data_IF_495954184729
#
_entry.id   IF_495954184729
#
_cell.length_a   1.000
_cell.length_b   1.000
_cell.length_c   1.000
_cell.angle_alpha   90.00
_cell.angle_beta   90.00
_cell.angle_gamma   90.00
#
_symmetry.space_group_name_H-M   'P 1'
#
loop_
_entity.id
_entity.type
_entity.pdbx_description
1 polymer ?
#
# COMPACT_ATOMS: atom_id res chain seq x y z
N UNK A 1 -7.24 12.78 6.85
CA UNK A 1 -5.95 12.51 6.48
C UNK A 1 -5.76 12.29 5.37
N UNK A 2 -4.75 12.24 4.79
CA UNK A 2 -4.40 12.04 3.21
C UNK A 2 -3.88 10.65 3.19
N UNK A 3 -3.77 9.77 2.56
CA UNK A 3 -2.78 8.61 2.29
C UNK A 3 -2.11 8.64 0.87
N UNK A 4 -1.10 8.23 0.81
CA UNK A 4 0.27 8.21 -0.46
C UNK A 4 0.22 7.06 -0.32
N UNK A 5 0.32 6.63 -1.64
CA UNK A 5 1.34 5.19 -2.24
C UNK A 5 2.73 5.64 -1.99
N UNK A 6 3.62 4.83 -1.83
CA UNK A 6 4.53 5.29 -2.51
C UNK A 6 5.85 4.92 -3.27
N UNK A 7 5.61 4.11 -3.94
CA UNK A 7 6.35 3.71 -5.41
C UNK A 7 5.51 3.78 -6.59
N UNK A 8 5.98 5.40 -6.78
CA UNK A 8 5.43 5.52 -8.26
C UNK A 8 4.73 7.02 -7.72
N UNK A 9 4.88 7.22 -6.73
CA UNK A 9 4.12 8.78 -6.22
C UNK A 9 5.27 9.61 -4.97
N UNK A 10 5.77 8.92 -4.04
CA UNK A 10 6.60 9.22 -3.46
C UNK A 10 7.91 8.59 -3.91
N UNK A 11 8.46 7.46 -4.49
CA UNK A 11 9.42 6.68 -4.79
C UNK A 11 9.30 6.03 -6.03
N UNK A 12 10.81 6.73 -6.52
CA UNK A 12 11.04 5.96 -8.04
C UNK A 12 11.55 4.23 -8.22
N UNK A 13 10.74 3.57 -8.34
CA UNK A 13 11.33 2.14 -8.31
C UNK A 13 11.83 2.07 -9.52
N UNK A 14 11.46 2.80 -10.87
CA UNK A 14 11.90 2.45 -11.86
C UNK A 14 13.25 2.36 -12.66
N UNK A 15 14.29 3.07 -11.96
CA UNK A 15 15.55 2.51 -11.95
C UNK A 15 15.83 0.72 -11.93
N UNK A 16 15.26 0.11 -11.11
CA UNK A 16 15.41 -1.12 -10.31
C UNK A 16 14.32 -1.84 -11.08
N UNK A 17 13.62 -1.93 -11.99
CA UNK A 17 12.38 -2.70 -12.78
C UNK A 17 13.57 -3.77 -13.27
N UNK A 18 14.14 -3.38 -13.96
CA UNK A 18 15.12 -4.75 -14.78
C UNK A 18 15.35 -5.84 -13.53
N UNK A 19 15.27 -5.56 -12.15
CA UNK A 19 15.38 -7.22 -11.34
C UNK A 19 14.76 -8.12 -11.63
N UNK A 20 13.18 -7.43 -12.18
CA UNK A 20 11.95 -8.28 -12.25
C UNK A 20 11.24 -8.18 -13.21
N UNK A 21 11.70 -8.23 -14.28
CA UNK A 21 11.58 -7.69 -15.98
C UNK A 21 11.32 -8.93 -16.66
N UNK A 22 11.66 -10.32 -15.90
CA UNK A 22 12.04 -11.39 -15.84
C UNK A 22 10.33 -12.37 -16.33
N UNK A 23 10.49 -13.10 -17.19
CA UNK A 23 8.75 -13.51 -17.56
C UNK A 23 8.57 -14.37 -15.97
N UNK A 24 9.39 -15.13 -15.71
CA UNK A 24 8.77 -16.47 -14.39
C UNK A 24 9.36 -15.87 -13.35
N UNK A 25 8.54 -15.80 -12.52
CA UNK A 25 8.85 -15.39 -10.53
C UNK A 25 10.15 -16.00 -10.25
N UNK A 26 10.50 -17.13 -10.69
CA UNK A 26 11.97 -17.52 -10.67
C UNK A 26 13.08 -17.17 -11.00
N UNK A 27 12.86 -16.63 -12.37
CA UNK A 27 14.09 -15.55 -13.14
C UNK A 27 14.18 -14.27 -11.90
N UNK A 28 13.28 -13.72 -11.41
CA UNK A 28 13.35 -12.53 -11.02
C UNK A 28 13.92 -12.31 -9.58
N UNK A 29 14.71 -11.21 -9.61
CA UNK A 29 15.26 -11.24 -8.67
C UNK A 29 15.42 -10.29 -7.68
N UNK A 30 14.36 -11.05 -6.53
CA UNK A 30 13.30 -10.11 -5.87
C UNK A 30 14.27 -9.90 -4.98
N UNK A 31 14.85 -10.59 -4.21
CA UNK A 31 15.98 -10.48 -3.11
C UNK A 31 17.03 -8.90 -3.35
N UNK A 32 17.83 -8.83 -4.44
CA UNK A 32 18.08 -7.70 -5.16
C UNK A 32 16.72 -6.83 -5.36
N UNK A 33 15.87 -6.26 -6.08
CA UNK A 33 15.20 -5.86 -5.80
C UNK A 33 14.41 -5.05 -4.71
N UNK A 34 13.86 -5.84 -3.58
CA UNK A 34 13.80 -5.75 -2.00
C UNK A 34 14.84 -4.93 -1.60
N UNK A 35 16.58 -5.00 -2.50
CA UNK A 35 17.28 -4.19 -0.91
C UNK A 35 17.86 -3.03 -1.89
N UNK A 36 16.95 -2.59 -3.01
CA UNK A 36 16.72 -1.05 -3.28
C UNK A 36 15.78 -0.54 -3.27
N UNK A 37 15.12 -0.73 -2.27
CA UNK A 37 13.92 0.33 -1.75
C UNK A 37 14.75 1.03 -0.87
N UNK A 38 15.51 1.34 -0.12
CA UNK A 38 15.98 2.26 0.32
C UNK A 38 17.36 3.25 0.07
N UNK A 39 17.48 3.01 -1.60
CA UNK A 39 17.96 3.37 -2.67
C UNK A 39 17.06 4.30 -4.09
N UNK A 40 15.58 3.96 -3.87
CA UNK A 40 14.62 4.47 -4.78
C UNK A 40 14.47 6.07 -4.57
N UNK A 41 14.72 6.63 -5.96
CA UNK A 41 14.87 8.21 -6.10
C UNK A 41 13.60 8.74 -5.69
N UNK A 42 14.17 9.91 -5.50
CA UNK A 42 12.96 11.08 -4.70
C UNK A 42 12.00 11.35 -6.00
N UNK A 43 10.48 11.14 -5.92
CA UNK A 43 9.89 11.85 -6.93
C UNK A 43 9.73 13.21 -5.93
N UNK A 44 10.63 13.88 -6.41
CA UNK A 44 10.45 15.37 -5.29
C UNK A 44 8.56 16.33 -5.41
N UNK A 45 8.04 16.02 -6.60
CA UNK A 45 6.50 16.38 -6.88
C UNK A 45 5.66 15.79 -5.77
N UNK A 46 6.15 14.71 -5.45
CA UNK A 46 4.96 14.04 -4.16
C UNK A 46 5.89 14.05 -2.62
N UNK A 47 6.73 13.99 -2.71
CA UNK A 47 7.56 14.65 -1.29
C UNK A 47 6.85 15.96 -1.21
N UNK A 48 6.86 16.94 -2.15
CA UNK A 48 6.67 18.26 -1.44
C UNK A 48 5.48 18.20 -1.41
N UNK A 49 4.63 17.56 -2.34
CA UNK A 49 3.18 17.52 -1.56
C UNK A 49 2.48 16.94 -0.55
N UNK A 50 3.37 16.25 0.00
CA UNK A 50 3.19 15.02 1.19
C UNK A 50 3.72 16.19 2.49
N UNK A 51 4.44 16.66 1.96
CA UNK A 51 5.32 17.99 3.18
C UNK A 51 4.38 19.41 3.63
N UNK A 52 3.60 19.80 1.76
CA UNK A 52 2.50 20.57 2.23
C UNK A 52 1.53 20.65 3.18
N UNK A 53 1.00 19.60 2.99
CA UNK A 53 -0.48 18.77 3.12
C UNK A 53 -0.30 18.63 4.97
N UNK A 54 1.12 18.41 5.18
CA UNK A 54 1.27 18.02 6.73
C UNK A 54 1.78 19.24 6.96
N UNK A 55 2.48 20.17 6.99
CA UNK A 55 2.77 21.55 7.71
C UNK A 55 1.97 22.63 6.99
N UNK A 56 1.36 22.95 5.77
CA UNK A 56 0.30 24.15 5.52
C UNK A 56 -0.90 23.65 5.85
N UNK A 57 -1.57 22.70 5.74
CA UNK A 57 -2.95 22.38 5.85
C UNK A 57 -3.58 21.46 7.32
N UNK A 58 -2.23 21.31 7.74
CA UNK A 58 -2.22 20.80 9.28
C UNK A 58 -3.37 19.29 8.67
N UNK A 59 -3.29 18.67 7.82
CA UNK A 59 -3.56 17.12 7.82
C UNK A 59 -3.09 16.47 8.01
N UNK A 60 -3.28 15.12 8.67
CA UNK A 60 -2.40 13.57 9.16
C UNK A 60 -2.19 13.27 7.82
N UNK A 61 -1.07 12.31 8.07
CA UNK A 61 -0.88 11.77 6.84
C UNK A 61 -0.60 10.22 7.27
N UNK A 62 -1.40 9.60 5.88
CA UNK A 62 -0.30 7.87 6.16
C UNK A 62 -0.15 7.20 4.90
N UNK A 63 0.26 6.34 4.96
CA UNK A 63 1.02 5.87 3.88
C UNK A 63 0.61 4.08 3.68
N UNK A 64 0.20 3.92 2.21
CA UNK A 64 0.23 2.82 1.42
C UNK A 64 1.11 1.94 0.63
N UNK A 65 1.43 1.11 0.65
CA UNK A 65 2.53 0.18 0.18
C UNK A 65 2.28 -1.23 -0.22
N UNK A 66 3.05 -1.66 -1.69
CA UNK A 66 3.21 -3.35 -1.45
C UNK A 66 4.01 -3.95 -1.52
N UNK A 67 5.08 -2.83 -0.41
CA UNK A 67 6.03 -3.94 -0.16
C UNK A 67 5.88 -4.57 0.57
N UNK A 68 6.82 -5.66 0.75
CA UNK A 68 6.79 -6.80 1.89
C UNK A 68 6.79 -6.12 3.22
N UNK A 69 6.21 -6.46 4.36
CA UNK A 69 6.35 -5.88 5.81
C UNK A 69 7.99 -6.04 5.84
N UNK A 70 8.06 -7.38 5.52
CA UNK A 70 9.99 -7.30 5.86
C UNK A 70 10.67 -6.64 5.61
N UNK A 71 10.24 -6.09 4.59
CA UNK A 71 11.55 -4.69 4.33
C UNK A 71 10.87 -3.59 4.93
N UNK A 72 10.06 -3.56 6.03
CA UNK A 72 9.66 -2.12 6.53
C UNK A 72 10.72 -1.41 6.89
N UNK A 73 12.17 -2.06 7.46
CA UNK A 73 13.21 -1.10 8.28
C UNK A 73 13.64 -0.33 6.74
N UNK A 74 13.93 -1.09 5.56
CA UNK A 74 14.37 0.37 4.74
C UNK A 74 13.52 0.99 3.94
N UNK A 75 12.34 1.20 3.92
CA UNK A 75 11.12 1.98 3.45
C UNK A 75 11.16 3.01 4.81
N UNK A 76 11.26 2.83 6.03
CA UNK A 76 11.99 3.79 7.18
C UNK A 76 12.99 4.61 6.93
N UNK A 77 13.86 3.79 6.70
CA UNK A 77 15.33 4.45 6.68
C UNK A 77 14.87 5.77 5.51
N UNK A 78 14.37 5.10 4.52
CA UNK A 78 14.42 5.84 3.18
C UNK A 78 12.93 7.27 3.68
N UNK A 79 11.77 6.90 4.27
CA UNK A 79 11.64 8.23 4.94
C UNK A 79 12.38 8.93 5.84
N UNK A 80 13.35 8.41 7.01
CA UNK A 80 14.19 9.22 7.58
C UNK A 80 15.08 9.94 6.68
N UNK A 81 15.66 9.54 6.18
CA UNK A 81 16.69 9.66 4.44
C UNK A 81 16.25 11.61 3.91
N UNK A 82 14.76 11.29 3.66
CA UNK A 82 13.94 12.35 2.95
C UNK A 82 13.43 13.47 3.61
N UNK A 83 13.53 13.03 5.06
CA UNK A 83 12.55 14.13 6.50
C UNK A 83 11.07 14.31 5.32
N UNK A 84 10.52 12.73 5.47
CA UNK A 84 9.05 12.68 5.41
C UNK A 84 8.64 12.85 6.03
N UNK A 85 7.03 13.70 6.37
CA UNK A 85 6.73 13.46 7.75
C UNK A 85 5.98 12.28 8.01
N UNK A 86 6.54 11.41 9.39
CA UNK A 86 5.73 10.18 9.27
C UNK A 86 4.60 10.01 10.08
N UNK A 87 3.95 9.21 9.47
CA UNK A 87 2.40 8.46 9.93
C UNK A 87 2.76 7.06 9.67
N UNK A 88 1.42 6.94 9.70
CA UNK A 88 1.01 5.10 9.79
C UNK A 88 1.19 4.60 8.85
N UNK A 89 1.94 3.41 8.44
CA UNK A 89 2.59 2.76 6.91
C UNK A 89 1.75 1.51 7.12
N UNK A 90 0.72 0.82 6.35
CA UNK A 90 0.58 0.10 5.91
C UNK A 90 1.09 -1.21 4.75
N UNK A 91 2.01 -1.86 5.30
CA UNK A 91 2.64 -2.79 3.92
C UNK A 91 1.77 -4.14 3.69
N UNK A 92 2.08 -4.52 2.55
CA UNK A 92 2.11 -5.68 2.37
C UNK A 92 2.52 -6.69 3.34
N UNK A 93 1.54 -7.33 3.51
CA UNK A 93 1.34 -8.71 4.74
C UNK A 93 1.72 -9.78 4.04
N UNK A 94 2.32 -10.20 4.70
CA UNK A 94 2.96 -11.94 4.03
C UNK A 94 1.77 -12.91 4.09
N UNK A 95 1.28 -12.96 5.13
CA UNK A 95 0.17 -13.76 6.15
C UNK A 95 -0.86 -13.64 5.20
N UNK A 96 -1.99 -12.57 5.37
CA UNK A 96 -3.30 -12.17 5.10
C UNK A 96 -2.95 -11.05 3.52
N UNK A 97 -1.74 -11.35 2.65
CA UNK A 97 -2.17 -10.84 1.42
C UNK A 97 -1.40 -11.74 0.87
N UNK A 98 -0.54 -12.64 1.00
CA UNK A 98 0.26 -13.69 0.40
C UNK A 98 0.22 -12.86 -1.18
N UNK A 99 -0.33 -13.75 -1.96
CA UNK A 99 0.35 -13.79 -3.72
C UNK A 99 -0.96 -12.65 -4.59
N UNK A 100 -1.61 -12.40 -3.63
CA UNK A 100 -2.66 -11.43 -4.41
C UNK A 100 -2.07 -10.40 -5.03
N UNK A 101 -3.03 -10.00 -5.98
CA UNK A 101 -2.66 -8.72 -6.64
C UNK A 101 -2.55 -7.35 -5.75
N UNK A 102 -2.14 -6.25 -6.31
CA UNK A 102 -1.68 -5.11 -5.80
C UNK A 102 -2.84 -4.28 -5.38
N UNK A 103 -4.33 -4.18 -6.13
CA UNK A 103 -5.18 -3.59 -5.70
C UNK A 103 -6.00 -4.26 -4.78
N UNK A 104 -5.94 -5.59 -4.49
CA UNK A 104 -6.53 -6.21 -3.42
C UNK A 104 -6.10 -5.99 -2.08
N UNK A 105 -4.43 -5.84 -2.25
CA UNK A 105 -3.77 -5.75 -1.41
C UNK A 105 -4.36 -4.33 -0.62
N UNK A 106 -4.37 -3.22 -1.86
CA UNK A 106 -5.12 -1.34 -1.56
C UNK A 106 -6.27 -1.43 -1.09
N UNK A 107 -7.09 -2.22 -1.58
CA UNK A 107 -8.60 -2.33 -1.07
C UNK A 107 -8.73 -2.56 0.51
N UNK A 108 -7.61 -3.82 0.83
CA UNK A 108 -7.76 -3.90 2.20
C UNK A 108 -7.09 -2.65 3.36
N UNK A 109 -6.42 -2.32 2.90
CA UNK A 109 -5.77 -0.76 3.24
C UNK A 109 -6.63 -0.14 3.68
N UNK A 110 -7.29 0.08 2.34
CA UNK A 110 -8.31 1.33 2.08
C UNK A 110 -9.50 0.88 3.28
N UNK A 111 -9.80 -0.17 3.10
CA UNK A 111 -10.69 -0.56 3.76
C UNK A 111 -10.67 -1.17 5.70
N UNK A 112 -9.27 -1.00 6.03
CA UNK A 112 -8.77 -1.29 7.19
C UNK A 112 -8.92 0.39 8.04
N UNK A 113 -8.80 1.19 7.07
CA UNK A 113 -8.88 2.75 7.42
C UNK A 113 -10.55 2.93 7.62
N UNK A 114 -11.47 2.49 6.86
CA UNK A 114 -12.95 2.79 6.80
C UNK A 114 -13.51 2.32 8.17
N UNK A 115 -12.95 0.98 8.74
CA UNK A 115 -13.75 0.53 9.32
C UNK A 115 -13.15 0.80 10.57
N UNK A 116 -11.83 1.35 10.81
CA UNK A 116 -11.51 1.58 12.18
C UNK A 116 -11.07 3.62 12.48
N UNK A 117 -11.44 4.20 11.43
CA UNK A 117 -10.82 5.35 11.74
C UNK A 117 -11.55 6.42 10.77
N UNK A 118 -12.95 5.80 9.95
CA UNK A 118 -13.30 6.86 8.91
C UNK A 118 -14.34 8.08 10.18
N UNK A 119 -14.74 7.78 11.13
CA UNK A 119 -15.59 8.52 12.16
C UNK A 119 -14.46 9.77 12.87
N UNK A 120 -13.25 9.19 13.11
CA UNK A 120 -12.75 10.33 13.62
C UNK A 120 -11.44 11.19 12.61
N UNK A 121 -11.24 10.32 11.64
CA UNK A 121 -10.17 10.83 10.58
C UNK A 121 -10.78 10.23 9.47
N UNK A 122 -11.61 10.86 8.54
CA UNK A 122 -12.07 10.24 6.97
C UNK A 122 -10.85 10.80 6.41
N UNK A 123 -10.46 10.12 5.35
CA UNK A 123 -9.79 10.08 4.13
C UNK A 123 -9.99 10.68 3.18
N UNK A 124 -9.78 12.24 2.80
CA UNK A 124 -9.79 13.08 2.24
C UNK A 124 -9.37 12.38 0.58
N UNK A 125 -8.17 12.18 0.75
CA UNK A 125 -7.86 12.02 -0.18
C UNK A 125 -6.86 10.75 -0.37
N UNK A 126 -6.79 10.12 -1.63
CA UNK A 126 -6.04 8.68 -2.09
C UNK A 126 -5.09 9.10 -2.66
N UNK A 127 -3.75 9.11 -2.64
CA UNK A 127 -2.89 9.45 -3.86
C UNK A 127 -1.89 8.31 -4.63
N UNK A 128 -2.65 7.96 -5.96
CA UNK A 128 -2.10 6.38 -6.61
C UNK A 128 -1.62 7.07 -7.93
N UNK A 129 -0.65 6.76 -8.21
CA UNK A 129 -0.01 6.80 -9.82
C UNK A 129 -0.66 5.53 -10.64
N UNK A 130 -0.85 4.79 -10.27
CA UNK A 130 -1.16 3.15 -10.98
C UNK A 130 -2.75 3.64 -11.48
N UNK A 131 -3.04 3.44 -12.67
CA UNK A 131 -4.57 4.30 -13.24
C UNK A 131 -5.77 2.85 -12.93
N UNK A 132 -5.38 1.35 -13.09
CA UNK A 132 -5.93 0.50 -12.44
C UNK A 132 -5.97 0.25 -11.45
N UNK A 133 -4.81 0.65 -10.57
CA UNK A 133 -4.99 0.56 -8.93
C UNK A 133 -6.05 2.13 -8.31
N UNK A 134 -6.11 3.13 -8.68
CA UNK A 134 -7.09 4.28 -8.63
C UNK A 134 -8.42 4.08 -9.12
N UNK A 135 -8.54 3.21 -10.85
CA UNK A 135 -9.76 3.10 -10.73
C UNK A 135 -10.41 1.84 -9.89
N UNK A 136 -10.00 0.70 -9.41
CA UNK A 136 -10.29 0.00 -8.73
C UNK A 136 -10.34 0.46 -7.25
N UNK A 137 -9.57 1.23 -6.63
CA UNK A 137 -9.96 2.55 -5.55
C UNK A 137 -11.16 2.92 -5.23
N UNK A 138 -11.70 3.78 -6.74
CA UNK A 138 -12.71 4.90 -6.62
C UNK A 138 -13.45 3.90 -7.01
N UNK A 139 -14.20 2.88 -7.85
CA UNK A 139 -14.76 1.62 -7.71
C UNK A 139 -15.30 1.04 -6.47
N UNK A 140 -14.56 0.89 -4.91
CA UNK A 140 -15.11 0.96 -3.87
C UNK A 140 -14.92 2.27 -2.90
N UNK A 141 -15.38 3.84 -3.68
CA UNK A 141 -15.80 4.36 -2.51
C UNK A 141 -14.58 4.94 -2.90
N UNK A 142 -13.00 4.76 -2.28
CA UNK A 142 -12.24 5.45 -1.93
C UNK A 142 -12.42 7.11 -3.04
N UNK A 143 -11.24 7.92 -2.55
CA UNK A 143 -11.29 9.35 -3.34
C UNK A 143 -9.97 9.64 -3.60
N UNK A 144 -9.47 8.26 -4.84
CA UNK A 144 -8.25 8.09 -5.21
C UNK A 144 -7.84 9.27 -6.34
N UNK A 145 -6.77 9.87 -6.36
CA UNK A 145 -6.15 10.72 -7.13
C UNK A 145 -4.46 10.17 -7.88
N UNK A 146 -4.65 10.48 -9.49
CA UNK A 146 -3.26 10.71 -9.87
C UNK A 146 -2.72 11.79 -9.28
N UNK A 147 -1.40 11.94 -9.23
CA UNK A 147 -0.47 12.91 -9.09
C UNK A 147 -0.79 14.60 -10.15
N UNK A 148 -0.61 14.14 -11.01
CA UNK A 148 -1.06 15.02 -12.12
C UNK A 148 -2.25 15.92 -11.91
N UNK A 149 -3.57 14.63 -11.95
CA UNK A 149 -4.95 15.09 -11.67
C UNK A 149 -5.24 15.95 -10.91
N UNK A 150 -4.61 15.51 -9.14
CA UNK A 150 -4.55 16.63 -8.09
C UNK A 150 -3.76 18.05 -8.60
N UNK A 151 -2.82 17.70 -9.23
CA UNK A 151 -2.22 18.92 -9.33
C UNK A 151 -2.65 20.04 -10.44
N UNK A 152 -3.78 19.56 -11.29
CA UNK A 152 -4.54 19.96 -12.16
C UNK A 152 -6.08 20.30 -11.48
N UNK A 153 -6.31 19.83 -10.60
CA UNK A 153 -7.47 19.88 -9.58
C UNK A 153 -6.56 21.41 -8.89
N UNK A 154 -5.73 21.61 -7.94
CA UNK A 154 -5.48 22.50 -6.99
C UNK A 154 -5.56 23.74 -8.21
N UNK A 155 -4.96 23.56 -9.02
CA UNK A 155 -5.09 25.00 -10.18
C UNK A 155 -6.20 25.48 -10.16
N UNK A 156 -7.10 24.37 -10.44
CA UNK A 156 -8.40 24.93 -10.75
C UNK A 156 -9.20 25.57 -10.15
N UNK A 157 -9.15 24.76 -8.87
CA UNK A 157 -9.93 25.51 -7.59
C UNK A 157 -9.42 26.24 -6.65
N UNK A 158 -8.08 26.66 -6.60
CA UNK A 158 -7.66 27.92 -6.82
C UNK A 158 -6.22 27.45 -5.31
N UNK A 159 -6.49 26.30 -4.56
CA UNK A 159 -5.60 25.54 -3.46
C UNK A 159 -5.36 24.33 -3.54
N UNK A 160 -4.10 23.70 -3.00
CA UNK A 160 -4.72 22.09 -2.78
C UNK A 160 -5.70 22.23 -1.86
N UNK A 161 -6.36 22.79 -0.95
CA UNK A 161 -7.14 22.54 0.37
C UNK A 161 -8.23 22.22 -0.40
N UNK A 162 -9.18 23.49 -1.63
CA UNK A 162 -9.59 23.58 -2.33
C UNK A 162 -9.76 22.23 -3.25
N UNK A 163 -9.10 21.76 -3.66
CA UNK A 163 -8.88 20.75 -4.63
C UNK A 163 -9.08 19.01 -3.86
N UNK A 164 -8.79 18.89 -2.76
CA UNK A 164 -8.98 17.94 -1.70
C UNK A 164 -10.93 17.69 -1.39
N UNK A 165 -11.12 19.28 -0.99
CA UNK A 165 -11.66 19.16 -0.42
C UNK A 165 -13.18 19.37 -1.60
N UNK A 166 -13.25 19.02 -3.12
CA UNK A 166 -13.96 19.07 -4.04
C UNK A 166 -13.91 18.07 -4.25
N UNK A 167 -13.15 16.56 -3.87
CA UNK A 167 -12.68 15.81 -4.80
C UNK A 167 -12.50 14.91 -5.90
N UNK A 168 -11.60 13.96 -5.96
CA UNK A 168 -11.31 13.72 -7.59
C UNK A 168 -12.76 13.66 -8.36
N UNK A 169 -13.92 13.03 -7.85
CA UNK A 169 -15.29 12.99 -8.69
C UNK A 169 -16.31 13.60 -7.52
N UNK A 170 -17.48 13.34 -8.05
CA UNK A 170 -18.60 13.81 -6.91
C UNK A 170 -18.83 12.41 -5.64
N UNK A 171 -18.61 13.24 -4.63
CA UNK A 171 -18.45 12.63 -3.16
C UNK A 171 -19.93 11.70 -3.01
N UNK A 172 -20.99 12.09 -3.68
CA UNK A 172 -22.29 10.95 -3.85
C UNK A 172 -22.05 9.97 -4.49
N UNK A 173 -21.24 9.82 -5.74
CA UNK A 173 -20.67 8.91 -6.59
C UNK A 173 -19.79 7.97 -5.53
N UNK A 174 -18.50 8.20 -5.20
CA UNK A 174 -17.73 7.84 -4.14
C UNK A 174 -18.62 6.83 -2.75
N UNK A 175 -19.37 7.56 -2.34
CA UNK A 175 -20.62 6.81 -0.74
C UNK A 175 -21.67 6.31 -1.58
N UNK A 176 -21.96 5.69 -2.61
CA UNK A 176 -22.56 5.22 -3.42
C UNK A 176 -21.63 4.11 -3.84
N UNK A 177 -20.84 4.00 -4.30
CA UNK A 177 -19.78 3.07 -4.78
C UNK A 177 -19.22 2.34 -3.39
N UNK A 178 -18.46 3.11 -2.53
CA UNK A 178 -18.88 2.65 -1.02
C UNK A 178 -19.82 1.46 -0.51
N UNK A 179 -21.19 1.95 -0.43
CA UNK A 179 -22.40 1.06 -0.05
C UNK A 179 -22.44 -0.47 -0.84
N UNK A 180 -22.24 -0.54 -2.09
CA UNK A 180 -22.49 -1.03 -3.25
C UNK A 180 -21.34 -1.78 -3.23
N UNK A 181 -20.32 -1.55 -2.85
CA UNK A 181 -18.90 -2.88 -2.81
C UNK A 181 -18.70 -3.16 -1.23
N UNK A 182 -18.73 -2.63 -0.32
CA UNK A 182 -18.45 -2.86 0.83
C UNK A 182 -19.00 -4.65 1.02
N UNK A 183 -19.83 -4.73 0.91
CA UNK A 183 -20.14 -5.97 1.76
C UNK A 183 -19.83 -6.99 0.95
N UNK A 184 -19.95 -6.91 -0.80
CA UNK A 184 -19.40 -7.87 -1.53
C UNK A 184 -17.44 -7.94 -1.08
N UNK A 185 -17.12 -6.55 -1.11
CA UNK A 185 -15.86 -6.80 -0.66
C UNK A 185 -15.16 -7.80 0.53
N UNK A 186 -16.20 -7.16 1.63
CA UNK A 186 -16.19 -8.29 3.00
C UNK A 186 -16.11 -9.61 2.74
N UNK A 187 -16.94 -10.08 2.00
CA UNK A 187 -17.42 -11.86 1.48
C UNK A 187 -16.70 -12.13 1.12
N UNK A 188 -15.77 -11.69 0.33
CA UNK A 188 -14.43 -11.89 -0.21
C UNK A 188 -12.86 -12.27 0.18
N UNK A 189 -12.91 -11.06 1.02
CA UNK A 189 -12.03 -10.81 2.36
C UNK A 189 -12.02 -12.25 3.34
N UNK A 190 -13.16 -12.01 3.67
CA UNK A 190 -12.88 -13.26 4.79
C UNK A 190 -13.18 -14.66 4.12
N UNK A 191 -13.19 -14.92 2.87
CA UNK A 191 -13.26 -16.05 2.08
C UNK A 191 -11.65 -15.96 1.96
N UNK A 192 -11.20 -15.09 1.58
CA UNK A 192 -9.66 -15.14 1.57
C UNK A 192 -8.83 -15.30 2.46
N UNK A 193 -8.94 -14.66 4.06
CA UNK A 193 -8.82 -14.72 4.73
C UNK A 193 -8.51 -16.24 5.94
N UNK A 194 -9.92 -16.81 5.40
CA UNK A 194 -10.01 -18.06 5.65
C UNK A 194 -9.26 -19.07 4.97
N UNK A 195 -8.79 -19.07 3.72
CA UNK A 195 -8.14 -19.79 3.14
C UNK A 195 -6.48 -19.53 3.44
N UNK A 196 -5.81 -18.41 3.32
CA UNK A 196 -5.28 -18.04 3.92
C UNK A 196 -4.17 -17.89 5.71
N UNK A 197 -5.27 -18.07 6.16
CA UNK A 197 -5.27 -19.26 7.96
C UNK A 197 -4.77 -20.32 7.56
N UNK A 198 -5.33 -21.28 6.86
CA UNK A 198 -5.48 -22.47 6.74
C UNK A 198 -4.07 -23.00 6.16
N UNK A 199 -3.93 -22.15 5.33
CA UNK A 199 -2.38 -22.22 4.08
C UNK A 199 -1.54 -22.10 5.56
N UNK A 200 -1.11 -20.85 6.87
CA UNK A 200 -0.39 -20.62 7.42
C UNK A 200 -0.13 -21.72 8.57
N UNK A 201 -1.69 -22.71 8.80
CA UNK A 201 -1.72 -23.51 9.82
C UNK A 201 -0.65 -24.56 9.29
N UNK A 202 -0.66 -25.04 8.35
CA UNK A 202 0.16 -26.06 7.59
C UNK A 202 1.02 -25.35 7.18
N UNK A 203 1.88 -24.41 6.67
CA UNK A 203 3.21 -24.18 6.58
C UNK A 203 3.69 -23.80 8.10
N UNK A 204 3.07 -24.00 9.05
CA UNK A 204 3.69 -23.67 10.55
C UNK A 204 4.13 -25.42 10.92
N UNK A 205 2.88 -26.41 10.93
CA UNK A 205 3.22 -27.75 10.83
C UNK A 205 4.19 -28.56 10.07
N UNK A 206 4.19 -28.03 9.00
CA UNK A 206 5.45 -28.50 7.80
C UNK A 206 7.33 -28.23 8.60
N UNK A 207 6.84 -26.80 8.53
CA UNK A 207 8.20 -25.96 9.19
C UNK A 207 8.61 -26.81 10.61
N UNK A 208 7.90 -27.06 11.72
CA UNK A 208 7.63 -27.84 13.00
C UNK A 208 8.62 -29.33 12.11
N UNK A 209 7.93 -30.17 11.76
CA UNK A 209 8.62 -30.91 11.19
C UNK A 209 9.82 -31.39 10.34
N UNK A 210 10.13 -30.43 10.09
CA UNK A 210 11.09 -29.93 9.42
C UNK A 210 12.70 -30.12 10.10
N UNK A 211 11.83 -29.27 11.13
CA UNK A 211 13.20 -28.87 12.69
C UNK A 211 13.22 -30.42 13.38
N UNK A 212 11.93 -31.01 13.68
CA UNK A 212 12.41 -32.34 14.48
C UNK A 212 12.89 -33.31 13.56
N UNK A 213 12.97 -33.15 12.24
CA UNK A 213 13.90 -34.57 11.42
C UNK A 213 14.75 -33.51 11.38
N UNK A 214 15.30 -32.63 11.27
CA UNK A 214 16.85 -32.14 10.99
C UNK A 214 17.75 -32.62 12.51
N UNK A 215 16.45 -31.86 13.38
CA UNK A 215 17.35 -32.75 15.00
C UNK A 215 17.63 -33.87 15.39
N UNK A 216 16.41 -34.84 14.82
CA UNK A 216 17.10 -35.83 15.09
C UNK A 216 18.38 -36.82 13.96
N UNK A 217 18.30 -36.02 12.85
CA UNK A 217 19.79 -36.67 11.79
C UNK A 217 20.91 -36.03 12.42
N UNK A 218 21.11 -34.77 13.21
CA UNK A 218 22.00 -34.32 13.96
C UNK A 218 22.52 -34.92 15.02
N UNK A 219 21.40 -35.64 15.76
CA UNK A 219 21.38 -36.51 17.65
C UNK A 219 22.29 -38.03 16.77
N UNK A 220 21.80 -38.62 15.79
CA UNK A 220 22.27 -40.33 14.92
C UNK A 220 23.94 -39.89 14.85
N UNK A 221 24.69 -39.05 14.78
CA UNK A 221 25.83 -38.88 14.26
C UNK A 221 26.95 -38.38 15.33
N UNK A 222 26.85 -39.39 16.57
CA UNK A 222 28.34 -38.99 17.48
C UNK A 222 28.60 -40.77 17.47
#
# INVERSE_FOLDING_TARGET
MVVFDIDGVLADMRPFQYLIEAETSRQKQWKEFHRKFEKAAPIKAGLITAKRIYNELDIDLAYSTTRPEQHARRTLRWFEHHNLPMGPIQFRHFVRDGPRPAIEVKLRHWWYWQDRWAEQNPVLAWIEDDPASMHGLRAHGCPAWGPNELKVASRKHGSLKAALEAGPVDWAVLEKAKKDSYKKWRVAEDEWQAVRKQWWQEERQRQRQRRSRGNARGQGGR
#
